data_IF_381983746059
#
_entry.id   IF_381983746059
#
_cell.length_a   1.000
_cell.length_b   1.000
_cell.length_c   1.000
_cell.angle_alpha   90.00
_cell.angle_beta   90.00
_cell.angle_gamma   90.00
#
_symmetry.space_group_name_H-M   'P 1'
#
loop_
_entity.id
_entity.type
_entity.pdbx_description
1 polymer ?
#
# COMPACT_ATOMS: atom_id res chain seq x y z
N UNK A 1 5.80 -5.01 35.84
CA UNK A 1 6.64 -5.74 34.89
C UNK A 1 5.35 -5.67 33.63
N UNK A 2 4.96 -4.77 33.01
CA UNK A 2 4.48 -4.85 32.15
C UNK A 2 4.91 -4.43 30.75
N UNK A 3 4.42 -5.51 30.00
CA UNK A 3 5.19 -5.45 28.28
C UNK A 3 3.89 -5.13 27.85
N UNK A 4 3.12 -3.84 27.54
CA UNK A 4 2.20 -3.64 26.57
C UNK A 4 2.98 -3.63 25.31
N UNK A 5 3.15 -4.70 24.87
CA UNK A 5 3.34 -4.63 22.91
C UNK A 5 2.42 -3.83 21.67
N UNK A 6 2.73 -2.44 22.11
CA UNK A 6 2.06 -1.67 20.74
C UNK A 6 3.03 -1.72 19.52
N UNK A 7 2.64 -3.42 18.99
CA UNK A 7 3.55 -3.45 17.93
C UNK A 7 2.14 -4.08 17.05
N UNK A 8 1.56 -2.88 16.51
CA UNK A 8 0.47 -3.27 15.11
C UNK A 8 0.29 -2.37 14.57
N UNK A 9 0.78 -2.07 13.09
CA UNK A 9 0.49 -1.40 11.96
C UNK A 9 0.81 -0.26 12.36
N UNK A 10 1.32 0.52 12.64
CA UNK A 10 1.23 2.43 12.22
C UNK A 10 2.43 1.94 11.46
N UNK A 11 2.08 1.89 10.27
CA UNK A 11 2.78 2.46 8.61
C UNK A 11 2.96 3.87 9.12
N UNK A 12 4.60 4.62 9.63
CA UNK A 12 4.46 6.22 10.22
C UNK A 12 4.03 6.55 8.94
N UNK A 13 3.52 7.30 9.22
CA UNK A 13 2.34 8.40 8.20
C UNK A 13 3.85 9.96 7.25
N UNK A 14 5.22 9.89 7.80
CA UNK A 14 5.93 10.65 7.67
C UNK A 14 6.58 10.59 6.15
N UNK A 15 6.58 9.38 5.84
CA UNK A 15 7.65 9.57 4.80
C UNK A 15 6.54 8.99 2.92
N UNK A 16 5.71 9.78 3.42
CA UNK A 16 5.35 9.31 1.93
C UNK A 16 5.16 11.18 1.32
N UNK A 17 6.55 11.12 1.14
CA UNK A 17 6.70 12.02 -0.10
C UNK A 17 6.47 12.32 -1.35
N UNK A 18 4.94 11.86 -1.97
CA UNK A 18 4.60 11.73 -3.03
C UNK A 18 3.57 12.84 -3.72
N UNK A 19 3.18 12.67 -4.67
CA UNK A 19 2.19 14.01 -5.57
C UNK A 19 1.66 13.61 -4.52
N UNK A 20 0.65 14.97 -4.20
CA UNK A 20 -0.84 14.99 -3.54
C UNK A 20 -1.89 14.21 -4.12
N UNK A 21 -1.96 13.83 -5.11
CA UNK A 21 -3.12 12.28 -5.33
C UNK A 21 -2.84 11.42 -4.95
N UNK A 22 -1.48 11.00 -5.14
CA UNK A 22 -1.33 9.37 -4.72
C UNK A 22 -1.41 9.41 -3.37
N UNK A 23 -0.92 9.89 -2.83
CA UNK A 23 -1.03 9.70 -1.44
C UNK A 23 -2.71 10.32 -0.68
N UNK A 24 -3.55 10.62 -1.07
CA UNK A 24 -5.30 10.71 -1.28
C UNK A 24 -5.53 9.67 -1.81
N UNK A 25 -5.36 9.06 -3.06
CA UNK A 25 -5.99 7.83 -3.21
C UNK A 25 -5.19 6.37 -2.28
N UNK A 26 -3.88 6.51 -1.87
CA UNK A 26 -3.87 5.84 -1.07
C UNK A 26 -4.19 5.53 0.36
N UNK A 27 -5.08 6.49 0.64
CA UNK A 27 -5.03 6.50 2.12
C UNK A 27 -6.38 6.34 1.70
N UNK A 28 -7.22 6.45 0.83
CA UNK A 28 -8.52 6.37 0.48
C UNK A 28 -8.92 4.89 0.19
N UNK A 29 -7.69 4.35 -0.39
CA UNK A 29 -7.74 2.51 -0.59
C UNK A 29 -7.43 1.96 0.44
N UNK A 30 -6.92 2.25 1.03
CA UNK A 30 -6.32 1.91 2.23
C UNK A 30 -7.88 1.78 3.85
N UNK A 31 -8.53 3.33 3.48
CA UNK A 31 -9.67 3.18 4.18
C UNK A 31 -10.59 2.04 3.67
N UNK A 32 -10.85 1.88 2.16
CA UNK A 32 -11.91 0.98 1.84
C UNK A 32 -11.75 -0.44 2.14
N UNK A 33 -10.11 -1.04 2.17
CA UNK A 33 -9.86 -2.13 2.65
C UNK A 33 -10.20 -2.34 3.77
N UNK A 34 -9.90 -1.71 4.79
CA UNK A 34 -10.10 -1.93 6.46
C UNK A 34 -11.72 -1.75 6.42
N UNK A 35 -12.81 -1.60 5.44
CA UNK A 35 -14.23 -1.10 5.76
C UNK A 35 -14.35 -2.95 5.56
N UNK A 36 -13.61 -3.61 3.64
CA UNK A 36 -14.14 -4.39 3.43
C UNK A 36 -13.49 -5.46 4.10
N UNK A 37 -12.45 -5.60 5.08
CA UNK A 37 -12.35 -6.38 6.24
C UNK A 37 -13.28 -6.24 7.81
N UNK A 38 -13.37 -5.44 7.74
CA UNK A 38 -14.78 -5.22 8.86
C UNK A 38 -16.37 -5.68 8.50
N UNK A 39 -16.14 -6.15 7.17
CA UNK A 39 -17.11 -6.60 6.27
C UNK A 39 -17.74 -7.99 6.46
N UNK A 40 -16.00 -8.30 6.22
CA UNK A 40 -16.02 -9.53 5.96
C UNK A 40 -15.79 -10.49 7.58
N UNK A 41 -15.57 -9.73 8.53
CA UNK A 41 -15.95 -10.03 10.14
C UNK A 41 -16.53 -10.16 10.45
N UNK A 42 -17.59 -9.44 9.87
CA UNK A 42 -19.37 -9.30 10.30
C UNK A 42 -20.26 -10.41 9.54
N UNK A 43 -19.50 -10.93 8.29
CA UNK A 43 -19.63 -12.06 7.61
C UNK A 43 -19.54 -12.97 7.66
N UNK A 44 -18.49 -13.64 8.69
CA UNK A 44 -17.76 -15.03 9.42
C UNK A 44 -18.61 -14.96 10.74
N UNK A 45 -19.39 -14.15 10.91
CA UNK A 45 -20.02 -14.30 12.52
C UNK A 45 -21.31 -14.74 11.93
N UNK A 46 -22.37 -13.97 11.23
CA UNK A 46 -23.48 -14.02 10.68
C UNK A 46 -23.60 -15.49 10.24
N UNK A 47 -22.11 -16.03 9.39
CA UNK A 47 -22.41 -17.67 8.77
C UNK A 47 -22.35 -18.89 10.54
N UNK A 48 -21.57 -18.01 11.06
CA UNK A 48 -21.42 -19.29 12.46
C UNK A 48 -22.79 -19.05 12.98
N UNK A 49 -23.49 -17.98 13.33
CA UNK A 49 -24.70 -18.10 14.14
C UNK A 49 -25.81 -18.66 13.40
N UNK A 50 -26.02 -18.21 11.56
CA UNK A 50 -26.58 -18.82 10.78
C UNK A 50 -26.71 -20.64 10.63
N UNK A 51 -25.60 -21.11 10.74
CA UNK A 51 -25.15 -22.70 10.65
C UNK A 51 -25.64 -23.15 12.08
N UNK A 52 -25.60 -22.21 13.43
CA UNK A 52 -26.12 -22.80 14.72
C UNK A 52 -27.10 -22.44 14.57
N UNK A 53 -27.91 -21.69 14.23
CA UNK A 53 -29.52 -21.74 14.11
C UNK A 53 -30.14 -22.91 13.08
N UNK A 54 -29.66 -23.48 11.78
CA UNK A 54 -30.07 -24.33 11.31
C UNK A 54 -29.29 -25.37 11.17
N UNK A 55 -28.64 -25.55 12.33
CA UNK A 55 -28.45 -27.02 13.35
C UNK A 55 -29.13 -27.56 14.00
N UNK A 56 -29.56 -26.25 14.75
CA UNK A 56 -31.17 -26.38 15.51
C UNK A 56 -32.24 -26.83 15.29
N UNK A 57 -32.40 -25.76 14.33
CA UNK A 57 -34.06 -26.49 13.29
C UNK A 57 -33.72 -27.66 12.19
N UNK A 58 -33.27 -28.13 12.52
CA UNK A 58 -32.58 -28.98 11.49
C UNK A 58 -33.26 -29.08 10.00
N UNK A 59 -33.64 -28.16 9.36
CA UNK A 59 -33.98 -27.53 8.32
C UNK A 59 -32.69 -27.16 7.34
N UNK A 60 -32.13 -27.62 6.65
CA UNK A 60 -31.29 -27.27 5.75
C UNK A 60 -31.88 -26.33 4.43
N UNK A 61 -30.80 -25.20 4.50
CA UNK A 61 -30.73 -24.02 3.73
C UNK A 61 -31.31 -24.15 2.24
N UNK A 62 -32.31 -23.79 1.48
CA UNK A 62 -32.79 -24.20 0.57
C UNK A 62 -31.76 -23.38 -0.66
N UNK A 63 -31.29 -22.75 -0.68
CA UNK A 63 -30.37 -22.22 -1.65
C UNK A 63 -29.37 -23.26 -1.43
N UNK A 64 -28.72 -23.88 -0.26
CA UNK A 64 -27.52 -24.54 0.02
C UNK A 64 -27.32 -25.75 -0.76
N UNK A 65 -29.22 -26.29 -0.34
CA UNK A 65 -29.79 -27.67 -0.96
C UNK A 65 -28.93 -27.37 -2.94
N UNK A 66 -29.92 -26.18 -3.24
CA UNK A 66 -29.82 -26.45 -4.51
C UNK A 66 -28.09 -25.90 -5.42
N UNK A 67 -27.37 -25.45 -4.47
CA UNK A 67 -26.03 -24.40 -5.03
C UNK A 67 -25.25 -24.96 -4.15
N UNK A 68 -25.16 -25.75 -3.17
CA UNK A 68 -24.36 -26.49 -2.94
C UNK A 68 -23.13 -25.07 -1.53
N UNK A 69 -23.58 -23.97 -1.81
CA UNK A 69 -23.24 -22.78 -1.31
C UNK A 69 -23.97 -21.76 -0.36
N UNK A 70 -24.24 -21.53 0.49
CA UNK A 70 -24.92 -20.30 1.03
C UNK A 70 -25.04 -18.78 0.69
N UNK A 71 -25.74 -17.99 0.47
CA UNK A 71 -25.62 -16.77 0.62
C UNK A 71 -24.81 -15.73 1.00
N UNK A 72 -24.38 -16.27 2.01
CA UNK A 72 -23.28 -16.02 2.94
C UNK A 72 -22.01 -16.39 2.56
N UNK A 73 -21.63 -17.67 2.09
CA UNK A 73 -20.70 -18.25 1.70
C UNK A 73 -20.26 -17.80 0.27
N UNK A 74 -21.19 -17.13 -0.21
CA UNK A 74 -21.10 -16.53 -1.49
C UNK A 74 -20.16 -14.62 -1.56
N UNK A 75 -20.98 -13.82 -0.60
CA UNK A 75 -20.77 -12.86 0.20
C UNK A 75 -19.26 -13.09 0.71
N UNK A 76 -18.73 -13.89 1.66
CA UNK A 76 -17.50 -14.21 1.90
C UNK A 76 -16.88 -14.22 0.80
N UNK A 77 -16.97 -14.91 0.13
CA UNK A 77 -16.05 -15.22 -1.04
C UNK A 77 -15.88 -13.70 -1.82
N UNK A 78 -16.59 -12.98 -2.18
CA UNK A 78 -16.87 -11.99 -3.15
C UNK A 78 -16.21 -10.87 -2.24
N UNK A 79 -16.13 -10.84 -0.95
CA UNK A 79 -15.72 -9.55 0.15
C UNK A 79 -13.92 -9.95 0.02
N UNK A 80 -13.70 -11.28 0.30
CA UNK A 80 -12.14 -11.73 -0.19
C UNK A 80 -11.36 -11.65 -1.53
N UNK A 81 -12.29 -11.55 -2.53
CA UNK A 81 -11.68 -11.29 -3.30
C UNK A 81 -11.67 -9.93 -3.64
N UNK A 82 -12.28 -8.86 -3.43
CA UNK A 82 -12.28 -7.22 -3.44
C UNK A 82 -11.22 -6.88 -2.37
N UNK A 83 -11.03 -7.45 -1.15
CA UNK A 83 -9.69 -7.09 -0.20
C UNK A 83 -8.27 -7.77 -1.17
N UNK A 84 -8.46 -8.62 -1.70
CA UNK A 84 -7.46 -9.30 -2.94
C UNK A 84 -7.07 -7.78 -4.39
N UNK A 85 -7.92 -7.75 -4.73
CA UNK A 85 -8.21 -6.55 -5.57
C UNK A 85 -7.43 -5.23 -4.89
N UNK A 86 -7.74 -4.36 -3.79
CA UNK A 86 -7.62 -3.34 -2.99
C UNK A 86 -6.10 -3.78 -2.68
N UNK A 87 -5.65 -4.88 -1.93
CA UNK A 87 -4.42 -5.06 -2.03
C UNK A 87 -3.54 -5.17 -3.57
N UNK A 88 -3.69 -5.46 -4.54
CA UNK A 88 -2.79 -5.29 -5.66
C UNK A 88 -3.09 -3.87 -5.80
N UNK A 89 -3.57 -2.64 -5.57
CA UNK A 89 -4.29 -1.55 -6.41
C UNK A 89 -3.36 -0.92 -5.11
N UNK A 90 -2.99 -1.11 -4.16
CA UNK A 90 -2.20 -0.02 -2.94
C UNK A 90 -0.69 -1.08 -3.39
N UNK A 91 -0.36 -1.80 -4.04
CA UNK A 91 1.11 -2.41 -4.43
C UNK A 91 1.28 -2.00 -5.33
N UNK A 92 1.23 -1.78 -6.76
CA UNK A 92 0.89 -1.54 -7.62
C UNK A 92 1.19 0.59 -7.35
N UNK A 93 0.52 1.21 -7.01
CA UNK A 93 0.89 2.67 -6.38
C UNK A 93 2.11 2.84 -5.89
N UNK A 94 2.35 1.93 -4.48
CA UNK A 94 3.50 2.10 -3.80
C UNK A 94 4.56 2.06 -4.78
N UNK A 95 4.35 1.21 -5.68
CA UNK A 95 5.45 0.65 -6.50
C UNK A 95 5.95 1.88 -7.58
N UNK A 96 4.98 2.36 -8.15
CA UNK A 96 4.83 3.23 -8.62
C UNK A 96 5.40 4.91 -8.68
N UNK A 97 5.18 4.45 -6.91
CA UNK A 97 5.89 5.71 -5.95
C UNK A 97 7.33 5.32 -5.85
N UNK A 98 7.55 4.40 -5.96
CA UNK A 98 8.92 4.09 -5.58
C UNK A 98 9.87 4.11 -6.47
N UNK A 99 8.90 4.13 -8.20
CA UNK A 99 9.85 4.37 -8.86
C UNK A 99 9.97 5.46 -9.78
N UNK A 100 9.54 6.51 -9.29
CA UNK A 100 9.19 7.75 -9.41
C UNK A 100 10.27 8.45 -8.09
N UNK A 101 10.46 8.03 -7.03
CA UNK A 101 11.70 8.50 -6.18
C UNK A 101 12.92 8.19 -7.07
N UNK A 102 13.52 7.18 -7.44
CA UNK A 102 14.35 6.73 -8.20
C UNK A 102 14.48 7.37 -9.19
N UNK A 103 13.86 7.96 -10.33
CA UNK A 103 13.84 8.56 -11.19
C UNK A 103 14.39 9.79 -10.41
N UNK A 104 13.60 10.61 -9.94
CA UNK A 104 13.83 11.75 -9.11
C UNK A 104 15.58 12.25 -8.38
N UNK A 105 15.86 10.96 -7.77
CA UNK A 105 17.73 10.79 -7.20
C UNK A 105 18.39 10.81 -8.45
N UNK A 106 18.60 10.35 -9.66
CA UNK A 106 19.20 10.42 -10.62
C UNK A 106 19.61 11.02 -11.69
N UNK A 107 19.03 12.87 -11.17
CA UNK A 107 19.57 14.11 -12.43
C UNK A 107 20.88 14.67 -11.80
N UNK A 108 21.15 14.55 -10.72
CA UNK A 108 22.43 15.45 -10.61
C UNK A 108 23.84 15.16 -10.49
N UNK A 109 24.32 13.96 -11.47
CA UNK A 109 25.97 13.51 -11.48
C UNK A 109 26.27 14.42 -12.45
N UNK A 110 25.82 14.96 -13.63
CA UNK A 110 26.30 15.77 -14.71
C UNK A 110 26.97 17.22 -14.28
N UNK A 111 27.00 17.82 -13.29
CA UNK A 111 27.36 19.08 -13.11
C UNK A 111 28.50 19.32 -11.73
N UNK A 112 29.55 19.03 -12.16
CA UNK A 112 30.91 19.14 -11.72
C UNK A 112 32.33 18.82 -12.17
N UNK A 113 32.46 18.37 -13.61
CA UNK A 113 33.87 17.97 -14.02
C UNK A 113 34.34 19.24 -14.92
N UNK A 114 33.76 20.62 -14.98
CA UNK A 114 34.35 21.90 -16.02
C UNK A 114 34.76 23.29 -15.34
N UNK A 115 35.56 22.56 -14.64
CA UNK A 115 36.44 24.07 -13.97
C UNK A 115 38.02 23.54 -13.32
N UNK A 116 38.41 22.72 -14.94
CA UNK A 116 39.93 22.56 -14.89
C UNK A 116 40.72 23.05 -16.03
N UNK A 117 41.51 23.89 -15.68
CA UNK A 117 42.84 24.62 -16.70
C UNK A 117 42.26 26.04 -17.26
N UNK A 118 43.15 27.33 -16.94
CA UNK A 118 43.43 27.66 -17.47
C UNK A 118 42.66 29.64 -17.19
N UNK A 119 43.79 30.43 -16.34
CA UNK A 119 45.09 30.50 -17.02
C UNK A 119 46.19 31.16 -15.53
N UNK A 120 47.19 30.13 -15.53
CA UNK A 120 48.45 30.39 -15.33
C UNK A 120 49.32 30.54 -16.01
N UNK A 121 49.24 31.50 -16.61
CA UNK A 121 50.65 31.99 -17.54
C UNK A 121 50.74 33.49 -17.37
N UNK A 122 52.31 33.44 -17.02
CA UNK A 122 53.07 34.52 -17.57
C UNK A 122 52.72 36.08 -16.82
N UNK A 123 53.54 36.31 -15.64
CA UNK A 123 54.44 37.32 -15.44
C UNK A 123 55.96 37.16 -15.46
N UNK A 124 56.71 36.81 -16.26
CA UNK A 124 58.01 36.73 -16.53
C UNK A 124 58.41 37.80 -16.70
N UNK A 125 59.53 37.71 -15.48
CA UNK A 125 60.81 38.44 -15.35
C UNK A 125 60.98 39.39 -16.66
N UNK A 126 61.37 40.61 -16.53
CA UNK A 126 62.19 41.71 -17.09
C UNK A 126 63.14 42.46 -16.54
N UNK A 127 63.87 41.70 -16.32
CA UNK A 127 65.43 42.85 -15.44
C UNK A 127 66.04 43.58 -16.60
N UNK A 128 66.99 44.97 -16.13
CA UNK A 128 67.92 45.30 -17.09
C UNK A 128 67.24 47.06 -17.45
N UNK A 129 67.72 47.64 -17.45
CA UNK A 129 69.18 48.31 -17.07
C UNK A 129 69.18 49.81 -17.21
#
# INVERSE_FOLDING_TARGET
MALQTCRSNAVCASDVQGPPDHRRFLLETAARKADAEAVLSSLLAAKLESDRATSRLKRPDPMRAVTGNSAIDRAIVTTRNLIGTLDRALADIRRELAAEDMNAAGLDEDRCSGESRRDEVFAAAGTRR
#
